data_IF_857715335640
#
_entry.id   IF_857715335640
#
_cell.length_a   1.000
_cell.length_b   1.000
_cell.length_c   1.000
_cell.angle_alpha   90.00
_cell.angle_beta   90.00
_cell.angle_gamma   90.00
#
_symmetry.space_group_name_H-M   'P 1'
#
loop_
_entity.id
_entity.type
_entity.pdbx_description
1 polymer ?
#
# COMPACT_ATOMS: atom_id res chain seq x y z
N UNK A 1 47.17 -1.09 -41.91
CA UNK A 1 46.39 -1.58 -41.02
C UNK A 1 45.80 -0.87 -39.58
N UNK A 2 44.61 -0.62 -39.97
CA UNK A 2 44.04 0.00 -38.47
C UNK A 2 43.14 -1.28 -37.97
N UNK A 3 43.62 -0.92 -36.74
CA UNK A 3 42.71 -1.99 -35.51
C UNK A 3 41.48 -1.54 -35.36
N UNK A 4 40.67 -2.02 -35.69
CA UNK A 4 38.79 -0.91 -34.71
C UNK A 4 38.64 -1.68 -33.32
N UNK A 5 38.75 0.10 -32.53
CA UNK A 5 38.44 0.15 -31.25
C UNK A 5 37.00 -0.81 -30.83
N UNK A 6 37.01 -1.67 -30.43
CA UNK A 6 35.44 -2.35 -29.90
C UNK A 6 34.76 -0.96 -29.19
N UNK A 7 33.51 -0.43 -29.28
CA UNK A 7 32.83 0.39 -28.43
C UNK A 7 32.15 -0.32 -27.81
N UNK A 8 31.84 -0.87 -26.96
CA UNK A 8 30.96 -1.10 -25.69
C UNK A 8 29.56 -0.43 -25.72
N UNK A 9 28.62 -0.60 -26.02
CA UNK A 9 27.14 -0.35 -25.79
C UNK A 9 26.97 0.13 -24.21
N UNK A 10 27.28 1.83 -23.81
CA UNK A 10 26.50 2.18 -22.32
C UNK A 10 25.56 1.71 -22.01
N UNK A 11 24.72 1.17 -21.25
CA UNK A 11 23.52 1.26 -20.75
C UNK A 11 22.96 2.63 -20.37
N UNK A 12 21.91 3.18 -20.80
CA UNK A 12 21.35 4.34 -20.24
C UNK A 12 20.47 4.16 -19.71
N UNK A 13 20.74 4.29 -18.15
CA UNK A 13 19.66 4.22 -17.32
C UNK A 13 19.58 5.25 -16.11
N UNK A 14 19.69 6.57 -16.97
CA UNK A 14 19.62 8.18 -16.39
C UNK A 14 19.41 8.04 -14.97
N UNK A 15 19.83 8.74 -14.06
CA UNK A 15 19.52 8.99 -13.13
C UNK A 15 18.64 9.81 -12.68
N UNK A 16 18.56 10.68 -13.39
CA UNK A 16 17.07 11.36 -13.70
C UNK A 16 15.91 10.89 -13.75
N UNK A 17 15.65 9.82 -14.09
CA UNK A 17 14.45 8.78 -14.06
C UNK A 17 13.84 8.52 -12.57
N UNK A 18 14.92 8.02 -11.79
CA UNK A 18 14.78 7.35 -10.46
C UNK A 18 14.59 8.91 -9.41
N UNK A 19 15.51 9.76 -9.69
CA UNK A 19 14.98 11.39 -9.01
C UNK A 19 13.38 12.02 -8.93
N UNK A 20 13.14 11.56 -10.10
CA UNK A 20 11.86 11.99 -10.49
C UNK A 20 10.52 10.81 -10.04
N UNK A 21 11.17 9.64 -10.08
CA UNK A 21 10.47 8.87 -9.36
C UNK A 21 10.02 9.25 -7.88
N UNK A 22 11.00 9.32 -7.12
CA UNK A 22 11.70 9.31 -6.05
C UNK A 22 10.84 10.83 -5.37
N UNK A 23 10.80 11.85 -6.36
CA UNK A 23 9.89 12.92 -5.82
C UNK A 23 7.85 12.76 -5.66
N UNK A 24 7.76 11.60 -7.11
CA UNK A 24 6.34 11.39 -6.85
C UNK A 24 5.90 9.97 -5.79
N UNK A 25 7.23 9.53 -5.32
CA UNK A 25 6.88 8.65 -4.34
C UNK A 25 7.14 9.31 -2.73
N UNK A 26 7.16 10.74 -2.83
CA UNK A 26 7.55 11.00 -1.18
C UNK A 26 6.18 11.46 -0.58
N UNK A 27 5.14 10.38 -0.25
CA UNK A 27 4.21 10.01 0.64
C UNK A 27 3.98 10.34 1.83
N UNK A 28 4.73 11.11 2.82
CA UNK A 28 5.17 11.15 4.07
C UNK A 28 4.26 11.95 4.47
N UNK A 29 4.26 13.03 3.96
CA UNK A 29 3.16 14.48 5.09
C UNK A 29 2.11 14.45 3.78
N UNK A 30 1.50 14.58 2.63
CA UNK A 30 0.99 14.48 1.82
C UNK A 30 -0.30 13.65 2.28
N UNK A 31 0.10 12.42 2.13
CA UNK A 31 -1.02 11.38 2.05
C UNK A 31 -1.82 11.21 3.94
N UNK A 32 -1.57 11.75 4.36
CA UNK A 32 -1.87 12.00 5.86
C UNK A 32 -3.12 12.69 5.62
N UNK A 33 -2.58 13.96 5.33
CA UNK A 33 -3.83 15.40 5.29
C UNK A 33 -4.74 15.27 4.12
N UNK A 34 -4.26 14.73 2.61
CA UNK A 34 -5.17 14.49 1.50
C UNK A 34 -6.18 13.80 1.58
N UNK A 35 -5.56 11.99 1.92
CA UNK A 35 -6.29 11.43 1.79
C UNK A 35 -7.65 11.33 2.70
N UNK A 36 -7.88 12.28 3.43
CA UNK A 36 -9.15 11.96 4.28
C UNK A 36 -10.38 12.73 3.68
N UNK A 37 -10.44 14.08 2.56
CA UNK A 37 -10.97 15.18 2.57
C UNK A 37 -11.25 14.88 0.89
N UNK A 38 -11.00 13.76 0.95
CA UNK A 38 -10.73 13.02 -1.06
C UNK A 38 -11.93 11.94 -1.16
N UNK A 39 -12.77 11.50 -1.61
CA UNK A 39 -13.52 10.29 -2.04
C UNK A 39 -12.53 9.47 -2.50
N UNK A 40 -12.29 8.28 -2.07
CA UNK A 40 -11.31 7.03 -3.01
C UNK A 40 -11.64 7.41 -4.14
N UNK A 41 -12.91 7.61 -4.90
CA UNK A 41 -13.22 7.68 -6.58
C UNK A 41 -12.62 8.70 -6.79
N UNK A 42 -11.92 9.55 -6.23
CA UNK A 42 -10.95 10.58 -6.97
C UNK A 42 -9.61 10.12 -7.09
N UNK A 43 -8.92 8.76 -6.29
CA UNK A 43 -7.83 8.69 -6.71
C UNK A 43 -7.68 8.16 -8.29
N UNK A 44 -9.46 7.33 -8.96
CA UNK A 44 -9.50 7.04 -10.13
C UNK A 44 -8.55 7.89 -11.28
N UNK A 45 -8.95 8.99 -10.94
CA UNK A 45 -8.01 10.06 -12.07
C UNK A 45 -6.49 10.20 -11.60
N UNK A 46 -6.06 9.53 -11.06
CA UNK A 46 -4.36 9.13 -11.11
C UNK A 46 -4.22 7.91 -11.30
N UNK A 47 -4.94 6.86 -11.92
CA UNK A 47 -4.81 5.51 -12.27
C UNK A 47 -3.58 5.83 -13.67
N UNK A 48 -3.57 6.29 -14.06
CA UNK A 48 -1.77 6.21 -14.72
C UNK A 48 -0.93 6.26 -13.66
N UNK A 49 -0.64 7.27 -12.85
CA UNK A 49 0.16 7.50 -11.75
C UNK A 49 0.26 6.02 -10.55
N UNK A 50 -0.51 5.36 -10.33
CA UNK A 50 -0.91 4.04 -9.96
C UNK A 50 -0.25 3.34 -10.62
N UNK A 51 -0.46 2.86 -12.02
CA UNK A 51 0.00 2.17 -12.67
C UNK A 51 1.98 2.70 -13.01
N UNK A 52 2.14 3.63 -13.37
CA UNK A 52 3.50 4.01 -13.20
C UNK A 52 4.32 3.38 -12.10
N UNK A 53 3.89 3.49 -10.61
CA UNK A 53 4.21 3.31 -9.29
C UNK A 53 4.47 2.00 -9.24
N UNK A 54 3.15 0.91 -9.85
CA UNK A 54 3.44 -0.47 -9.61
C UNK A 54 4.46 -1.35 -10.56
N UNK A 55 4.73 -0.38 -11.75
CA UNK A 55 5.88 -0.60 -13.09
C UNK A 55 7.10 -0.29 -12.59
N UNK A 56 7.04 0.44 -12.05
CA UNK A 56 8.57 1.06 -11.53
C UNK A 56 9.04 0.12 -10.22
N UNK A 57 8.02 0.25 -9.55
CA UNK A 57 8.25 -1.05 -8.57
C UNK A 57 9.02 -2.50 -8.72
N UNK A 58 7.98 -2.90 -9.97
CA UNK A 58 8.43 -3.96 -10.50
C UNK A 58 10.11 -4.23 -10.77
N UNK A 59 10.32 -2.86 -11.79
CA UNK A 59 11.51 -2.65 -12.65
C UNK A 59 12.39 -2.71 -11.54
N UNK A 60 12.92 -2.09 -10.75
CA UNK A 60 13.98 -2.33 -9.31
C UNK A 60 13.51 -3.50 -8.65
N UNK A 61 12.98 -4.02 -8.85
CA UNK A 61 12.86 -5.81 -8.09
C UNK A 61 13.17 -6.56 -8.78
N UNK A 62 13.10 -6.25 -10.19
CA UNK A 62 13.63 -7.44 -11.46
C UNK A 62 15.26 -6.80 -11.62
N UNK A 63 15.46 -6.10 -11.34
CA UNK A 63 16.78 -5.42 -11.58
C UNK A 63 17.63 -5.86 -10.22
N UNK A 64 16.86 -6.11 -9.18
CA UNK A 64 17.84 -6.20 -7.80
C UNK A 64 17.79 -8.47 -8.00
N UNK A 65 16.88 -9.02 -8.94
CA UNK A 65 16.48 -10.56 -8.68
C UNK A 65 17.78 -10.33 -10.06
N UNK A 66 17.95 -9.65 -10.94
CA UNK A 66 18.54 -10.12 -12.38
C UNK A 66 20.64 -10.30 -11.59
N UNK A 67 20.49 -9.51 -10.81
CA UNK A 67 21.86 -8.97 -10.52
C UNK A 67 22.40 -10.25 -9.46
N UNK A 68 22.06 -11.07 -9.02
CA UNK A 68 22.72 -12.70 -8.73
C UNK A 68 23.65 -13.14 -9.57
N UNK A 69 25.30 -12.52 -9.60
CA UNK A 69 26.21 -12.81 -9.88
C UNK A 69 26.89 -13.36 -8.09
N UNK A 70 27.39 -14.61 -8.25
CA UNK A 70 27.65 -15.52 -7.12
C UNK A 70 28.55 -14.89 -5.95
N UNK A 71 29.29 -14.24 -7.03
CA UNK A 71 30.85 -13.49 -5.85
C UNK A 71 30.44 -11.57 -5.33
N UNK A 72 29.81 -11.12 -5.51
CA UNK A 72 29.17 -9.99 -4.83
C UNK A 72 28.79 -9.22 -3.55
N UNK A 73 29.85 -9.19 -2.64
CA UNK A 73 28.77 -8.62 -1.48
C UNK A 73 27.76 -8.18 -1.34
N UNK A 74 26.76 -7.91 -0.70
CA UNK A 74 25.43 -6.85 -0.93
C UNK A 74 26.26 -5.43 -0.51
N UNK A 75 25.96 -5.24 -2.03
CA UNK A 75 26.48 -3.27 -1.95
C UNK A 75 25.27 -2.69 -1.47
N UNK A 76 25.42 -1.95 0.09
CA UNK A 76 25.29 -1.46 0.43
C UNK A 76 24.49 0.14 -0.51
N UNK A 77 22.97 -0.50 -1.15
CA UNK A 77 22.39 0.28 -1.88
C UNK A 77 21.64 1.37 -0.53
N UNK A 78 21.84 2.46 -0.55
CA UNK A 78 20.38 3.29 -0.10
C UNK A 78 18.76 2.53 -0.67
N UNK A 79 18.53 2.07 0.13
CA UNK A 79 16.73 1.26 0.03
C UNK A 79 15.99 1.73 -0.81
N UNK A 80 16.02 2.12 -2.30
CA UNK A 80 14.78 2.95 -2.81
C UNK A 80 13.40 2.47 -2.07
N UNK A 81 12.84 3.21 -1.21
CA UNK A 81 11.55 3.39 -1.18
C UNK A 81 10.55 2.93 -1.52
N UNK A 82 10.12 1.23 -2.05
CA UNK A 82 8.74 1.32 -2.72
C UNK A 82 7.83 0.76 -2.07
N UNK A 83 8.40 0.24 -0.58
CA UNK A 83 6.97 -0.37 0.29
C UNK A 83 6.02 0.46 0.56
N UNK A 84 6.37 1.71 1.16
CA UNK A 84 5.62 2.36 1.14
C UNK A 84 4.45 2.91 -0.20
N UNK A 85 4.77 3.65 -1.69
CA UNK A 85 4.64 3.57 -2.14
C UNK A 85 3.45 2.38 -2.69
N UNK A 86 3.90 1.06 -2.94
CA UNK A 86 3.30 -0.47 -3.06
C UNK A 86 1.93 -0.45 -2.02
N UNK A 87 2.33 -0.15 -0.68
CA UNK A 87 0.93 -0.12 0.39
C UNK A 87 -0.25 1.05 -0.11
N UNK A 88 0.40 2.13 -0.47
CA UNK A 88 -0.80 3.54 -0.82
C UNK A 88 -1.09 2.59 -1.99
N UNK A 89 -0.57 2.03 -3.06
CA UNK A 89 -1.79 2.43 -4.25
C UNK A 89 -2.51 0.76 -4.01
N UNK A 90 -1.57 -0.47 -3.12
CA UNK A 90 -2.94 -1.45 -2.63
C UNK A 90 -3.84 -0.63 -2.48
N UNK A 91 -3.62 -0.30 -0.75
CA UNK A 91 -5.13 0.66 -0.08
C UNK A 91 -6.32 1.80 -1.12
N UNK A 92 -5.29 2.29 -2.00
CA UNK A 92 -6.21 3.15 -2.27
C UNK A 92 -6.57 3.45 -3.97
N UNK A 93 -6.01 2.32 -4.66
CA UNK A 93 -6.30 2.02 -6.10
C UNK A 93 -7.13 1.69 -6.03
N UNK A 94 -8.54 1.56 -7.10
CA UNK A 94 -9.28 1.08 -6.79
C UNK A 94 -9.55 -0.42 -7.91
N UNK A 95 -8.74 -0.54 -8.86
CA UNK A 95 -8.76 -1.30 -10.08
C UNK A 95 -8.00 -3.06 -9.26
N UNK A 96 -8.60 -3.79 -9.29
CA UNK A 96 -8.80 -5.27 -8.50
C UNK A 96 -7.27 -5.46 -9.03
N UNK A 97 -6.96 -5.70 -10.10
CA UNK A 97 -6.34 -6.39 -11.29
C UNK A 97 -4.90 -5.71 -10.85
N UNK A 98 -4.63 -3.99 -10.67
CA UNK A 98 -3.68 -3.49 -9.96
C UNK A 98 -3.40 -3.60 -9.31
N UNK A 99 -3.82 -3.66 -7.75
CA UNK A 99 -4.17 -3.87 -6.31
C UNK A 99 -3.69 -5.65 -6.17
N UNK A 100 -3.79 -6.17 -7.16
CA UNK A 100 -3.50 -7.66 -6.56
C UNK A 100 -1.68 -8.08 -7.45
N UNK A 101 -1.65 -7.00 -8.58
CA UNK A 101 0.04 -6.68 -8.56
C UNK A 101 0.54 -5.97 -7.41
N UNK A 102 0.34 -4.91 -7.09
CA UNK A 102 0.95 -4.19 -6.15
C UNK A 102 1.25 -4.81 -4.59
N UNK A 103 0.46 -5.60 -4.42
CA UNK A 103 0.15 -6.49 -3.46
C UNK A 103 1.55 -7.70 -3.33
N UNK A 104 1.42 -8.48 -4.60
CA UNK A 104 1.95 -9.09 -5.06
C UNK A 104 3.74 -8.64 -5.25
N UNK A 105 4.14 -7.45 -5.52
CA UNK A 105 5.20 -6.98 -5.22
C UNK A 105 5.76 -6.48 -4.29
N UNK A 106 4.61 -6.06 -3.02
CA UNK A 106 4.66 -5.58 -1.63
C UNK A 106 5.43 -7.00 -0.79
N UNK A 107 5.03 -8.05 -1.15
CA UNK A 107 5.31 -9.29 -0.33
C UNK A 107 6.83 -9.74 -1.01
N UNK A 108 7.32 -9.04 -2.07
CA UNK A 108 8.83 -9.29 -2.35
C UNK A 108 9.57 -8.57 -2.02
N UNK A 109 8.83 -7.04 -1.62
CA UNK A 109 9.95 -6.05 -1.42
C UNK A 109 10.67 -6.08 -0.51
N UNK A 110 10.96 -7.03 0.51
CA UNK A 110 11.51 -7.26 1.28
C UNK A 110 11.66 -6.16 3.07
N UNK A 111 12.63 -5.71 3.20
CA UNK A 111 12.39 -4.65 4.83
C UNK A 111 12.74 -3.30 3.95
N UNK A 112 12.50 -2.40 4.50
CA UNK A 112 13.03 -0.32 4.41
C UNK A 112 12.19 0.17 5.35
N UNK A 113 13.84 0.18 6.29
CA UNK A 113 13.43 1.03 7.61
C UNK A 113 12.70 0.15 8.51
N UNK A 114 12.04 0.71 9.21
CA UNK A 114 11.05 0.13 9.89
C UNK A 114 9.88 -0.77 9.42
N UNK A 115 9.78 -0.50 7.75
CA UNK A 115 8.61 -1.46 7.13
C UNK A 115 9.27 -2.88 6.57
N UNK A 116 8.13 -3.64 6.88
CA UNK A 116 8.34 -5.31 6.00
C UNK A 116 7.37 -5.23 5.14
N UNK A 117 7.84 -5.67 3.68
CA UNK A 117 6.35 -5.85 3.09
C UNK A 117 5.67 -6.83 3.18
N UNK A 118 6.25 -7.86 3.28
CA UNK A 118 5.72 -9.05 4.00
C UNK A 118 4.64 -8.88 5.15
N UNK A 119 4.93 -8.31 5.89
CA UNK A 119 4.02 -7.86 7.12
C UNK A 119 2.71 -6.92 6.67
N UNK A 120 2.97 -5.63 5.90
CA UNK A 120 2.61 -4.94 4.82
C UNK A 120 1.67 -5.42 4.32
N UNK A 121 1.61 -6.70 3.50
CA UNK A 121 0.98 -7.25 2.58
C UNK A 121 -0.14 -8.17 3.28
N UNK A 122 0.54 -8.67 4.80
CA UNK A 122 -0.82 -9.14 5.48
C UNK A 122 -1.63 -8.15 5.98
N UNK A 123 -1.16 -7.02 6.23
CA UNK A 123 -2.27 -6.07 7.01
C UNK A 123 -3.24 -5.61 5.80
N UNK A 124 -2.58 -5.32 4.59
CA UNK A 124 -3.66 -4.90 3.21
C UNK A 124 -4.66 -6.03 2.77
N UNK A 125 -4.04 -7.33 2.64
CA UNK A 125 -4.86 -8.64 2.85
C UNK A 125 -6.06 -8.24 3.15
N UNK A 126 -6.14 -8.82 5.10
CA UNK A 126 -7.38 -8.04 5.97
C UNK A 126 -7.64 -6.92 5.18
N UNK A 127 -7.45 -5.71 5.01
CA UNK A 127 -8.30 -4.75 4.06
C UNK A 127 -8.79 -5.35 2.72
N UNK A 128 -8.13 -5.83 1.69
CA UNK A 128 -9.20 -6.09 0.90
C UNK A 128 -10.26 -7.07 1.26
N UNK A 129 -10.04 -7.98 1.81
CA UNK A 129 -10.97 -8.54 2.90
C UNK A 129 -12.22 -8.27 3.29
N UNK A 130 -12.11 -7.24 3.92
CA UNK A 130 -12.97 -6.36 5.10
C UNK A 130 -13.68 -5.98 3.57
N UNK A 131 -12.97 -5.08 2.59
CA UNK A 131 -13.81 -4.57 1.42
C UNK A 131 -14.94 -5.21 0.53
N UNK A 132 -13.96 -6.59 0.47
CA UNK A 132 -14.81 -7.63 -0.55
C UNK A 132 -15.80 -8.58 0.02
N UNK A 133 -15.81 -8.41 1.30
CA UNK A 133 -16.51 -9.61 2.20
C UNK A 133 -18.09 -9.11 2.30
N UNK A 134 -18.37 -7.74 1.96
CA UNK A 134 -19.95 -7.64 1.33
C UNK A 134 -20.35 -7.34 0.14
N UNK A 135 -19.34 -8.25 -0.53
CA UNK A 135 -19.84 -8.52 -2.16
C UNK A 135 -20.60 -9.93 -2.24
N UNK A 136 -20.15 -10.36 -0.46
CA UNK A 136 -20.45 -12.35 -0.94
C UNK A 136 -21.68 -12.48 -0.27
N UNK A 137 -22.09 -11.40 0.97
CA UNK A 137 -23.67 -11.00 1.16
C UNK A 137 -25.17 -10.58 0.24
N UNK A 138 -24.23 -10.29 -1.15
CA UNK A 138 -25.11 -9.65 -1.90
C UNK A 138 -25.45 -10.56 -3.33
N UNK A 139 -24.28 -11.52 -3.75
CA UNK A 139 -24.20 -12.32 -5.13
C UNK A 139 -25.39 -13.38 -4.66
N UNK A 140 -25.77 -13.62 -3.63
CA UNK A 140 -26.60 -14.88 -3.40
C UNK A 140 -28.18 -14.72 -3.43
N UNK A 141 -28.36 -13.11 -4.31
CA UNK A 141 -29.34 -13.03 -4.38
C UNK A 141 -29.35 -12.28 -5.77
N UNK A 142 -29.90 -13.03 -6.82
CA UNK A 142 -30.42 -12.46 -8.25
C UNK A 142 -28.96 -12.81 -9.42
N UNK A 143 -29.12 -14.07 -10.06
CA UNK A 143 -29.07 -14.11 -11.57
C UNK A 143 -29.95 -13.04 -12.15
N UNK A 144 -29.22 -12.51 -13.09
CA UNK A 144 -29.36 -11.21 -14.14
C UNK A 144 -28.46 -10.58 -14.59
N UNK A 145 -28.28 -10.98 -15.75
CA UNK A 145 -26.97 -10.45 -16.82
C UNK A 145 -27.48 -9.15 -17.20
N UNK A 146 -26.30 -8.00 -16.45
CA UNK A 146 -26.05 -6.54 -16.86
C UNK A 146 -25.08 -6.86 -17.60
N UNK A 147 -24.90 -5.52 -18.31
CA UNK A 147 -23.91 -4.79 -19.16
C UNK A 147 -23.03 -4.13 -18.26
N UNK A 148 -21.86 -4.86 -18.92
CA UNK A 148 -20.42 -4.65 -18.49
C UNK A 148 -20.53 -2.94 -18.85
N UNK A 149 -20.10 -2.64 -17.55
CA UNK A 149 -19.35 -1.00 -16.97
C UNK A 149 -18.05 -1.53 -17.19
N UNK A 150 -16.92 -1.04 -17.11
CA UNK A 150 -15.61 -0.64 -16.92
C UNK A 150 -15.28 -0.93 -15.37
N UNK A 151 -15.45 -2.27 -14.77
CA UNK A 151 -15.08 -2.46 -13.19
C UNK A 151 -14.19 -2.03 -13.18
N UNK A 152 -14.49 -0.97 -11.97
CA UNK A 152 -13.63 -0.45 -10.82
C UNK A 152 -13.85 -1.23 -9.86
N UNK A 153 -13.44 -2.21 -9.28
CA UNK A 153 -14.26 -3.71 -8.76
C UNK A 153 -14.53 -3.20 -7.43
N UNK A 154 -14.51 -1.90 -6.61
CA UNK A 154 -15.05 -1.84 -5.04
C UNK A 154 -15.78 -0.51 -4.83
N UNK A 155 -17.29 -0.31 -4.91
CA UNK A 155 -17.64 0.44 -4.28
C UNK A 155 -17.18 1.91 -3.43
N UNK A 156 -17.84 3.19 -3.58
CA UNK A 156 -16.89 4.13 -2.26
C UNK A 156 -17.41 3.63 -1.20
N UNK A 157 -18.17 3.24 -0.74
CA UNK A 157 -19.45 2.68 0.57
C UNK A 157 -18.81 1.75 0.99
N UNK A 158 -17.78 0.82 0.29
CA UNK A 158 -17.30 -0.59 0.77
C UNK A 158 -15.87 -0.38 1.40
N UNK A 159 -15.13 1.21 0.82
CA UNK A 159 -13.77 1.38 0.91
C UNK A 159 -13.44 1.88 2.37
N UNK A 160 -12.24 1.05 3.11
CA UNK A 160 -11.48 1.41 4.13
C UNK A 160 -10.46 2.59 3.72
N UNK A 161 -10.89 3.83 4.69
CA UNK A 161 -10.28 4.73 4.09
C UNK A 161 -8.76 4.67 4.88
N UNK A 162 -8.80 4.31 5.75
CA UNK A 162 -7.37 4.26 6.79
C UNK A 162 -7.29 2.99 7.12
N UNK A 163 -6.01 2.65 7.47
CA UNK A 163 -5.15 1.77 8.46
C UNK A 163 -4.09 2.10 8.78
N UNK A 164 -3.96 2.03 9.98
CA UNK A 164 -2.78 2.36 11.17
C UNK A 164 -2.61 0.98 11.90
N UNK A 165 -1.31 0.95 12.16
CA UNK A 165 -0.59 -0.31 12.90
C UNK A 165 -0.38 0.65 14.11
N UNK A 166 -1.15 -0.12 15.24
CA UNK A 166 -1.42 0.41 16.42
C UNK A 166 -0.27 0.18 17.23
N UNK A 167 -0.05 -1.23 17.38
CA UNK A 167 0.57 -1.73 18.29
C UNK A 167 1.03 -3.62 17.67
N UNK A 168 2.16 -3.89 18.29
CA UNK A 168 2.69 -5.50 17.72
C UNK A 168 2.49 -6.27 19.47
N UNK A 169 1.88 -7.53 19.21
CA UNK A 169 1.40 -8.22 20.08
C UNK A 169 2.12 -9.46 19.82
N UNK A 170 2.33 -9.94 21.71
CA UNK A 170 3.02 -11.58 21.69
C UNK A 170 1.78 -12.47 21.18
N UNK A 171 1.91 -13.93 21.71
CA UNK A 171 1.08 -14.86 21.73
C UNK A 171 0.02 -15.03 22.51
N UNK A 172 -0.15 -14.02 23.58
CA UNK A 172 -0.71 -13.78 24.34
C UNK A 172 -1.45 -12.81 24.12
N UNK A 173 -1.69 -12.09 22.93
CA UNK A 173 -2.07 -10.74 22.82
C UNK A 173 -1.60 -9.34 23.94
N UNK A 174 -0.12 -9.66 24.26
CA UNK A 174 0.28 -8.60 25.37
C UNK A 174 1.17 -7.69 24.33
N UNK A 175 0.87 -6.10 24.63
CA UNK A 175 1.32 -5.29 23.88
C UNK A 175 3.49 -5.72 24.17
N UNK A 176 3.89 -5.59 22.79
CA UNK A 176 5.13 -5.18 23.04
C UNK A 176 5.90 -4.01 22.34
N UNK A 177 6.84 -3.48 23.24
CA UNK A 177 7.21 -2.48 22.84
C UNK A 177 8.39 -3.05 21.61
N UNK A 178 8.52 -2.61 21.14
CA UNK A 178 9.46 -2.70 19.66
C UNK A 178 11.10 -2.20 19.86
N UNK A 179 11.68 -1.68 20.81
CA UNK A 179 12.84 -1.40 21.16
C UNK A 179 13.54 -2.39 21.34
N UNK A 180 13.06 -3.72 21.34
CA UNK A 180 14.29 -5.16 21.58
C UNK A 180 14.46 -5.57 20.24
N UNK A 181 16.24 -5.57 19.89
CA UNK A 181 16.07 -5.67 18.41
C UNK A 181 16.52 -7.45 18.46
N UNK A 182 16.72 -8.10 17.40
CA UNK A 182 16.71 -9.31 16.92
C UNK A 182 15.96 -10.33 17.07
N UNK A 183 15.01 -10.36 17.30
CA UNK A 183 14.13 -11.72 17.80
C UNK A 183 12.87 -11.30 18.80
N UNK A 184 12.14 -9.95 17.95
CA UNK A 184 10.56 -9.88 18.29
C UNK A 184 9.94 -11.14 18.77
N UNK A 185 9.16 -11.37 19.97
CA UNK A 185 8.23 -11.69 20.19
C UNK A 185 7.43 -11.62 19.40
N UNK A 186 7.32 -10.50 18.89
CA UNK A 186 5.49 -10.84 18.66
C UNK A 186 5.40 -11.70 17.14
N UNK A 187 3.81 -11.84 17.43
CA UNK A 187 3.28 -12.61 16.40
C UNK A 187 1.90 -12.03 15.83
N UNK A 188 1.85 -10.79 15.98
CA UNK A 188 0.25 -10.14 15.17
C UNK A 188 1.00 -8.83 15.45
N UNK A 189 0.34 -8.36 14.66
CA UNK A 189 -0.33 -6.51 14.61
C UNK A 189 -1.29 -5.88 14.83
N UNK A 190 -1.67 -5.54 15.75
CA UNK A 190 -3.06 -4.85 16.05
C UNK A 190 -3.05 -3.22 15.25
N UNK A 191 -3.82 -3.91 14.50
CA UNK A 191 -4.36 -2.74 13.31
C UNK A 191 -5.31 -1.85 13.54
N UNK A 192 -6.02 -0.74 13.39
CA UNK A 192 -6.71 -0.04 13.44
C UNK A 192 -7.21 0.44 11.76
N UNK A 193 -8.31 -0.23 11.33
CA UNK A 193 -9.01 -0.23 10.06
C UNK A 193 -10.52 0.87 10.23
N UNK A 194 -10.35 2.38 9.60
CA UNK A 194 -11.67 3.31 9.50
C UNK A 194 -11.85 3.36 7.86
N UNK A 195 -13.29 3.85 8.09
CA UNK A 195 -14.45 3.50 7.29
C UNK A 195 -15.16 4.39 7.20
N UNK A 196 -15.48 5.49 6.23
CA UNK A 196 -16.21 6.46 6.19
C UNK A 196 -17.93 6.35 6.31
N UNK A 197 -18.55 6.65 6.59
CA UNK A 197 -20.16 5.90 6.21
C UNK A 197 -20.94 7.02 5.76
N UNK A 198 -20.75 7.99 5.76
CA UNK A 198 -20.98 9.58 5.53
C UNK A 198 -20.00 10.39 5.32
N UNK A 199 -19.58 10.35 3.76
CA UNK A 199 -18.27 11.44 3.20
C UNK A 199 -18.85 12.33 3.20
N UNK A 200 -20.18 12.73 2.47
CA UNK A 200 -20.60 13.97 2.33
C UNK A 200 -21.01 14.94 3.44
N UNK A 201 -21.61 14.01 4.26
CA UNK A 201 -22.01 14.85 5.77
C UNK A 201 -20.78 15.39 6.17
N UNK A 202 -19.73 14.47 5.97
CA UNK A 202 -18.66 14.91 6.70
C UNK A 202 -17.40 16.47 6.12
N UNK A 203 -17.91 16.14 4.72
CA UNK A 203 -17.27 17.24 3.90
C UNK A 203 -17.95 18.76 4.01
N UNK A 204 -19.07 18.37 4.36
CA UNK A 204 -19.86 19.68 4.71
C UNK A 204 -20.16 20.02 5.98
N UNK A 205 -19.59 19.22 6.81
CA UNK A 205 -19.51 19.78 8.70
C UNK A 205 -19.24 20.93 8.71
N UNK A 206 -19.28 22.10 9.04
CA UNK A 206 -18.56 23.39 9.27
C UNK A 206 -18.25 23.34 10.88
N UNK A 207 -18.73 22.31 11.67
CA UNK A 207 -18.39 22.23 12.71
C UNK A 207 -17.28 21.73 13.73
N UNK A 208 -16.67 21.15 12.21
CA UNK A 208 -15.48 20.32 12.84
C UNK A 208 -14.48 20.89 13.15
N UNK A 209 -14.11 20.59 14.98
CA UNK A 209 -12.97 20.99 14.79
C UNK A 209 -11.38 20.82 14.58
N UNK A 210 -10.40 21.08 14.91
CA UNK A 210 -9.04 20.56 14.40
C UNK A 210 -8.63 19.05 14.62
N UNK A 211 -8.48 18.69 13.91
CA UNK A 211 -8.12 17.11 13.69
C UNK A 211 -6.93 16.01 14.72
N UNK A 212 -7.33 16.15 15.79
CA UNK A 212 -6.43 15.21 16.42
C UNK A 212 -6.85 13.76 16.65
N UNK A 213 -7.78 13.28 16.53
CA UNK A 213 -8.61 11.95 16.15
C UNK A 213 -9.69 12.16 15.29
N UNK A 214 -9.63 12.78 13.74
CA UNK A 214 -10.95 12.74 13.31
C UNK A 214 -11.83 11.30 13.27
N UNK A 215 -11.04 10.12 12.98
CA UNK A 215 -11.77 8.86 13.16
C UNK A 215 -12.50 8.28 14.54
N UNK A 216 -12.45 9.27 15.52
CA UNK A 216 -13.23 9.33 16.27
C UNK A 216 -14.78 9.56 16.72
N UNK A 217 -14.69 10.38 15.42
CA UNK A 217 -15.89 10.92 15.36
C UNK A 217 -17.28 9.61 14.77
N UNK A 218 -17.72 9.16 15.82
CA UNK A 218 -18.56 8.04 14.96
C UNK A 218 -20.15 8.05 14.34
N UNK A 219 -20.03 10.09 14.37
CA UNK A 219 -21.29 10.34 13.27
C UNK A 219 -20.83 9.76 12.00
N UNK A 220 -19.69 9.61 11.68
CA UNK A 220 -19.05 9.68 10.18
C UNK A 220 -18.13 8.32 10.03
N UNK A 221 -17.87 7.79 11.31
CA UNK A 221 -16.32 6.74 10.80
C UNK A 221 -16.88 5.59 11.98
N UNK A 222 -16.54 4.61 10.84
CA UNK A 222 -16.70 3.14 11.30
C UNK A 222 -15.02 2.88 12.05
N UNK A 223 -14.75 2.48 12.91
CA UNK A 223 -13.35 2.33 13.52
C UNK A 223 -13.56 0.98 14.17
N UNK A 224 -12.47 -0.12 13.95
CA UNK A 224 -12.69 -1.50 14.56
C UNK A 224 -11.60 -1.34 14.20
N UNK A 225 -11.15 -2.99 14.65
CA UNK A 225 -9.26 -3.55 15.31
C UNK A 225 -9.56 -4.89 14.44
N UNK A 226 -8.49 -5.20 14.15
CA UNK A 226 -8.07 -6.47 13.64
C UNK A 226 -6.51 -6.96 13.99
N UNK A 227 -6.26 -8.26 14.53
CA UNK A 227 -5.30 -8.72 14.94
C UNK A 227 -4.66 -9.56 13.62
N UNK A 228 -3.45 -8.90 12.83
CA UNK A 228 -2.64 -9.63 11.87
C UNK A 228 -1.85 -10.14 12.27
N UNK A 229 -2.13 -11.81 11.89
CA UNK A 229 -0.21 -12.54 12.48
C UNK A 229 0.91 -11.91 10.97
N UNK A 230 1.91 -12.08 11.93
CA UNK A 230 3.09 -11.65 11.24
C UNK A 230 3.81 -12.77 11.01
N UNK A 231 4.31 -12.80 9.61
CA UNK A 231 5.07 -13.78 9.02
C UNK A 231 6.25 -14.22 9.80
N UNK A 232 6.31 -15.34 9.47
CA UNK A 232 7.69 -16.33 10.77
C UNK A 232 8.75 -16.01 9.77
#
# INVERSE_FOLDING_TARGET
MAARGNSSPKSPIDGDGLSTLFEKLNLHSVTYATSLDIPVTAYDNYALEFQEIIASAKAVLDIRSGGKSSNSLPLFTPEMGIIQPLFFATLKYRNSFWREQALKLLRKSGREGPWCGAIEAQILDVVIAAEESTLDKLSSNFDEPQPSMPSTDVPEDQRVHLCLVQDYLDRRYESITLDKGAGSPARFAKVQLCKCRDLEGMLSDETRGPRKDFWADERYWDTWHKNVPLPE
#
